data_IF_218171344087
#
_entry.id   IF_218171344087
#
_cell.length_a   1.000
_cell.length_b   1.000
_cell.length_c   1.000
_cell.angle_alpha   90.00
_cell.angle_beta   90.00
_cell.angle_gamma   90.00
#
_symmetry.space_group_name_H-M   'P 1'
#
loop_
_entity.id
_entity.type
_entity.pdbx_description
1 polymer ?
#
# COMPACT_ATOMS: atom_id res chain seq x y z
N UNK A 1 6.89 -29.61 90.35
CA UNK A 1 7.61 -28.98 89.35
C UNK A 1 6.57 -29.44 87.70
N UNK A 2 6.01 -28.68 86.96
CA UNK A 2 4.77 -28.46 86.09
C UNK A 2 5.56 -27.66 85.11
N UNK A 3 5.72 -28.64 83.63
CA UNK A 3 6.40 -28.05 82.20
C UNK A 3 5.28 -27.23 81.72
N UNK A 4 4.63 -26.31 81.20
CA UNK A 4 4.04 -25.42 80.35
C UNK A 4 4.33 -25.76 79.02
N UNK A 5 4.06 -26.43 78.17
CA UNK A 5 4.98 -26.49 76.44
C UNK A 5 3.89 -25.10 76.26
N UNK A 6 4.43 -24.04 75.35
CA UNK A 6 3.73 -23.23 74.45
C UNK A 6 3.47 -23.66 73.70
N UNK A 7 2.70 -23.85 73.19
CA UNK A 7 2.46 -23.98 71.39
C UNK A 7 2.60 -22.30 70.19
N UNK A 8 3.13 -22.85 69.69
CA UNK A 8 3.71 -21.59 68.54
C UNK A 8 2.61 -21.75 67.30
N UNK A 9 1.61 -20.92 67.15
CA UNK A 9 0.60 -20.81 66.01
C UNK A 9 1.40 -20.01 65.00
N UNK A 10 1.98 -21.06 64.26
CA UNK A 10 2.55 -20.31 62.60
C UNK A 10 1.12 -19.71 61.24
N UNK A 11 1.18 -18.50 61.75
CA UNK A 11 -0.02 -18.37 60.53
C UNK A 11 0.94 -17.77 59.21
N UNK A 12 0.74 -19.17 58.40
CA UNK A 12 0.72 -18.96 56.74
C UNK A 12 0.16 -18.21 56.29
N UNK A 13 1.28 -16.99 55.90
CA UNK A 13 0.42 -15.84 55.10
C UNK A 13 0.56 -16.31 53.42
N UNK A 14 -0.86 -16.99 52.50
CA UNK A 14 -0.33 -17.40 51.58
C UNK A 14 -0.78 -16.04 50.53
N UNK A 15 0.58 -15.93 50.03
CA UNK A 15 0.67 -14.95 48.90
C UNK A 15 0.12 -15.29 47.48
N UNK A 16 -0.95 -14.88 47.45
CA UNK A 16 -1.60 -15.29 45.89
C UNK A 16 -0.91 -13.97 45.14
N UNK A 17 -0.20 -14.44 44.08
CA UNK A 17 0.39 -14.49 43.01
C UNK A 17 -0.72 -14.14 41.74
N UNK A 18 -1.62 -13.18 41.73
CA UNK A 18 -2.17 -12.95 40.57
C UNK A 18 -1.39 -12.34 39.65
N UNK A 19 -1.29 -13.64 38.44
CA UNK A 19 -0.46 -13.84 37.41
C UNK A 19 -1.62 -12.32 36.74
N UNK A 20 -1.21 -11.38 36.02
CA UNK A 20 -1.90 -10.39 35.01
C UNK A 20 -1.43 -11.30 34.52
N UNK A 21 -2.09 -11.63 33.14
CA UNK A 21 -1.87 -11.96 32.14
C UNK A 21 -1.49 -10.66 31.36
N UNK A 22 -0.58 -11.01 30.73
CA UNK A 22 -0.66 -9.03 29.59
C UNK A 22 -1.92 -9.75 28.64
N UNK A 23 -2.28 -8.38 28.46
CA UNK A 23 -3.09 -8.32 27.28
C UNK A 23 -2.56 -8.17 26.17
N UNK A 24 -3.03 -9.57 25.31
CA UNK A 24 -2.46 -9.63 24.64
C UNK A 24 -2.39 -8.50 23.41
N UNK A 25 -1.58 -7.18 22.85
CA UNK A 25 -1.98 -6.43 21.83
C UNK A 25 -2.53 -7.16 20.87
N UNK A 26 -3.35 -6.29 20.00
CA UNK A 26 -4.02 -7.61 19.13
C UNK A 26 -2.89 -6.99 17.93
N UNK A 27 -2.88 -7.80 17.38
CA UNK A 27 -1.71 -7.90 16.20
C UNK A 27 -2.59 -7.17 14.92
N UNK A 28 -1.66 -5.76 14.59
CA UNK A 28 -1.77 -5.49 12.90
C UNK A 28 -2.64 -6.42 11.88
N UNK A 29 -2.45 -7.45 12.22
CA UNK A 29 -2.91 -8.30 10.86
C UNK A 29 -4.67 -9.04 11.85
N UNK A 30 -4.60 -8.75 12.27
CA UNK A 30 -5.58 -9.28 13.39
C UNK A 30 -6.90 -8.21 13.74
N UNK A 31 -6.39 -7.06 13.82
CA UNK A 31 -7.26 -5.81 13.83
C UNK A 31 -7.71 -5.46 12.21
N UNK A 32 -6.60 -5.53 11.25
CA UNK A 32 -7.05 -5.88 9.75
C UNK A 32 -8.43 -6.75 9.55
N UNK A 33 -8.55 -7.65 9.83
CA UNK A 33 -8.88 -8.81 9.44
C UNK A 33 -10.52 -8.81 10.06
N UNK A 34 -10.44 -8.25 10.99
CA UNK A 34 -11.30 -7.83 12.03
C UNK A 34 -12.61 -6.39 11.24
N UNK A 35 -11.71 -5.62 10.89
CA UNK A 35 -12.34 -4.75 10.40
C UNK A 35 -12.59 -4.92 8.89
N UNK A 36 -11.74 -5.60 8.17
CA UNK A 36 -12.39 -5.81 6.66
C UNK A 36 -13.77 -6.90 6.60
N UNK A 37 -13.97 -7.88 8.05
CA UNK A 37 -14.95 -8.44 8.31
C UNK A 37 -16.09 -7.49 8.54
N UNK A 38 -15.80 -6.22 9.26
CA UNK A 38 -16.84 -5.58 9.52
C UNK A 38 -17.75 -4.94 8.59
N UNK A 39 -16.60 -4.25 7.18
CA UNK A 39 -17.06 -3.59 6.58
C UNK A 39 -17.70 -4.32 5.74
N UNK A 40 -17.36 -5.48 5.39
CA UNK A 40 -18.00 -6.96 4.89
C UNK A 40 -19.56 -7.44 5.02
N UNK A 41 -19.80 -6.86 6.40
CA UNK A 41 -21.03 -7.09 6.74
C UNK A 41 -21.90 -5.97 6.49
N UNK A 42 -21.15 -5.19 6.56
CA UNK A 42 -22.20 -3.63 6.36
C UNK A 42 -22.46 -3.22 5.06
N UNK A 43 -21.93 -4.08 3.89
CA UNK A 43 -22.00 -3.88 2.88
C UNK A 43 -23.10 -4.38 1.90
N UNK A 44 -23.94 -3.31 1.39
CA UNK A 44 -24.77 -4.03 0.30
C UNK A 44 -23.95 -5.39 -0.53
N UNK A 45 -25.16 -6.67 -0.87
CA UNK A 45 -24.79 -8.02 -1.67
C UNK A 45 -24.41 -7.92 -2.80
N UNK A 46 -25.01 -6.15 -3.27
CA UNK A 46 -24.77 -6.17 -4.81
C UNK A 46 -23.53 -5.50 -4.63
N UNK A 47 -22.70 -4.94 -3.51
CA UNK A 47 -22.03 -3.81 -3.62
C UNK A 47 -20.78 -4.43 -4.42
N UNK A 48 -20.19 -3.88 -5.33
CA UNK A 48 -18.66 -4.25 -6.42
C UNK A 48 -17.74 -4.37 -5.21
N UNK A 49 -17.25 -4.16 -4.41
CA UNK A 49 -16.35 -4.22 -3.23
C UNK A 49 -16.47 -5.30 -2.38
N UNK A 50 -17.73 -5.67 -2.37
CA UNK A 50 -17.95 -7.30 -1.45
C UNK A 50 -17.97 -8.40 -2.38
N UNK A 51 -18.35 -8.11 -4.02
CA UNK A 51 -18.29 -8.84 -4.87
C UNK A 51 -16.51 -9.90 -5.86
N UNK A 52 -16.01 -8.37 -5.48
CA UNK A 52 -14.41 -8.12 -6.04
C UNK A 52 -13.45 -8.92 -4.55
N UNK A 53 -13.97 -8.97 -3.62
CA UNK A 53 -13.51 -9.84 -2.43
C UNK A 53 -13.79 -10.94 -2.14
N UNK A 54 -14.20 -11.78 -2.79
CA UNK A 54 -14.46 -13.05 -2.54
C UNK A 54 -13.66 -13.97 -3.59
N UNK A 55 -13.33 -13.54 -4.71
CA UNK A 55 -12.73 -14.56 -5.39
C UNK A 55 -11.26 -14.50 -4.85
N UNK A 56 -10.67 -15.81 -4.68
CA UNK A 56 -9.34 -16.14 -4.22
C UNK A 56 -8.13 -16.31 -5.40
N UNK A 57 -8.86 -16.31 -6.85
CA UNK A 57 -8.28 -16.69 -7.98
C UNK A 57 -8.26 -15.66 -9.47
N UNK A 58 -7.41 -15.11 -9.27
CA UNK A 58 -7.68 -14.58 -11.14
C UNK A 58 -8.46 -15.50 -11.97
N UNK A 59 -9.39 -14.49 -12.75
CA UNK A 59 -10.19 -15.16 -13.78
C UNK A 59 -9.24 -15.79 -15.07
N UNK A 60 -9.90 -16.76 -15.27
CA UNK A 60 -9.37 -17.74 -16.40
C UNK A 60 -9.66 -17.48 -17.78
N UNK A 61 -8.68 -15.85 -18.42
CA UNK A 61 -9.20 -15.04 -19.05
C UNK A 61 -7.82 -14.00 -19.68
N UNK A 62 -7.76 -13.94 -20.85
CA UNK A 62 -6.75 -13.27 -21.48
C UNK A 62 -6.57 -12.07 -20.73
N UNK A 63 -5.40 -11.39 -20.57
CA UNK A 63 -4.44 -10.26 -19.38
C UNK A 63 -5.39 -8.99 -20.09
N UNK A 64 -6.07 -8.48 -19.27
CA UNK A 64 -6.64 -7.24 -19.42
C UNK A 64 -6.82 -6.12 -18.23
N UNK A 65 -6.65 -5.04 -18.68
CA UNK A 65 -7.47 -3.84 -18.02
C UNK A 65 -8.59 -3.12 -18.32
N UNK A 66 -9.56 -3.22 -17.50
CA UNK A 66 -10.69 -2.99 -17.69
C UNK A 66 -11.10 -1.72 -17.23
N UNK A 67 -11.72 -0.53 -17.55
CA UNK A 67 -12.33 0.68 -17.19
C UNK A 67 -11.45 1.92 -16.59
N UNK A 68 -11.88 2.54 -15.53
CA UNK A 68 -10.70 3.43 -14.96
C UNK A 68 -9.98 3.33 -13.73
N UNK A 69 -8.58 3.65 -13.33
CA UNK A 69 -7.96 2.98 -12.19
C UNK A 69 -8.79 3.20 -10.85
N UNK A 70 -9.79 3.73 -10.84
CA UNK A 70 -10.53 3.73 -9.55
C UNK A 70 -12.38 3.27 -9.81
N UNK A 71 -12.55 2.75 -11.23
CA UNK A 71 -13.75 2.04 -11.61
C UNK A 71 -13.52 1.22 -12.74
N UNK A 72 -13.39 -0.13 -12.26
CA UNK A 72 -12.44 -0.89 -12.98
C UNK A 72 -12.68 -2.51 -12.72
N UNK A 73 -11.74 -3.29 -13.14
CA UNK A 73 -11.41 -4.53 -13.07
C UNK A 73 -10.24 -5.20 -13.96
N UNK A 74 -9.68 -6.08 -13.60
CA UNK A 74 -8.68 -7.06 -14.15
C UNK A 74 -8.94 -8.17 -14.69
N UNK A 75 -8.73 -8.26 -15.86
CA UNK A 75 -8.82 -10.08 -16.20
C UNK A 75 -7.25 -10.68 -16.61
N UNK A 76 -7.13 -11.90 -16.19
CA UNK A 76 -6.13 -12.47 -16.33
C UNK A 76 -4.99 -11.92 -15.89
N UNK A 77 -4.68 -11.55 -14.60
CA UNK A 77 -4.22 -10.86 -13.58
C UNK A 77 -3.29 -12.50 -13.08
N UNK A 78 -2.04 -11.74 -13.05
CA UNK A 78 -0.99 -13.06 -12.54
C UNK A 78 -0.69 -12.68 -11.11
N UNK A 79 0.05 -13.36 -10.10
CA UNK A 79 0.77 -12.97 -8.87
C UNK A 79 1.99 -12.78 -9.22
N UNK A 80 2.28 -11.80 -8.27
CA UNK A 80 3.80 -11.73 -7.98
C UNK A 80 4.12 -12.43 -6.84
N UNK A 81 5.03 -13.65 -6.98
CA UNK A 81 5.65 -14.17 -5.93
C UNK A 81 5.64 -13.45 -4.73
N UNK A 82 5.82 -14.02 -3.79
CA UNK A 82 5.36 -13.33 -2.19
C UNK A 82 6.94 -12.93 -1.77
N UNK A 83 8.44 -13.46 -2.47
CA UNK A 83 9.28 -13.43 -2.41
C UNK A 83 10.22 -13.35 -3.89
N UNK A 84 11.08 -12.79 -3.91
CA UNK A 84 11.70 -12.89 -5.40
C UNK A 84 13.35 -12.05 -5.07
N UNK A 85 14.03 -11.94 -6.49
CA UNK A 85 15.20 -11.65 -6.12
C UNK A 85 14.82 -9.71 -6.14
N UNK A 86 15.34 -9.78 -4.66
CA UNK A 86 14.94 -8.28 -4.52
C UNK A 86 13.70 -7.40 -4.35
N UNK A 87 12.93 -8.45 -4.01
CA UNK A 87 11.62 -7.84 -3.36
C UNK A 87 10.62 -8.81 -2.62
N UNK A 88 10.36 -8.41 -1.36
CA UNK A 88 9.12 -9.09 -0.86
C UNK A 88 8.21 -8.80 -0.52
N UNK A 89 6.84 -9.31 -0.83
CA UNK A 89 5.35 -9.17 -0.29
C UNK A 89 5.11 -8.17 0.88
N UNK A 90 4.71 -7.51 1.08
CA UNK A 90 4.29 -6.91 2.35
C UNK A 90 2.50 -7.22 2.47
N UNK A 91 2.20 -7.56 3.71
CA UNK A 91 1.04 -8.11 4.04
C UNK A 91 0.19 -9.13 3.20
N UNK A 92 0.81 -10.22 3.28
CA UNK A 92 0.53 -11.46 1.96
C UNK A 92 -0.59 -11.91 2.46
N UNK A 93 -1.28 -11.99 3.78
CA UNK A 93 -2.46 -12.17 4.52
C UNK A 93 -3.82 -11.52 3.51
N UNK A 94 -3.58 -10.05 3.11
CA UNK A 94 -4.45 -9.23 2.53
C UNK A 94 -4.85 -9.86 0.83
N UNK A 95 -3.47 -11.23 0.01
CA UNK A 95 -4.19 -11.53 -1.06
C UNK A 95 -4.42 -10.74 -2.09
N UNK A 96 -3.21 -9.23 -2.04
CA UNK A 96 -3.21 -8.15 -2.63
C UNK A 96 -1.82 -7.75 -3.47
N UNK A 97 -1.45 -9.07 -4.23
CA UNK A 97 -0.51 -9.61 -4.74
C UNK A 97 -0.26 -9.63 -6.09
N UNK A 98 -1.59 -9.56 -6.82
CA UNK A 98 -2.05 -9.37 -7.89
C UNK A 98 -2.02 -8.19 -9.21
N UNK A 99 -1.23 -8.86 -10.56
CA UNK A 99 -1.86 -7.66 -11.28
C UNK A 99 -1.49 -8.16 -12.62
N UNK A 100 -1.71 -6.98 -13.79
CA UNK A 100 -1.46 -7.37 -14.75
C UNK A 100 -0.01 -7.75 -15.05
N UNK A 101 0.38 -8.59 -16.11
CA UNK A 101 1.71 -9.36 -16.43
C UNK A 101 2.63 -7.91 -16.57
N UNK A 102 2.18 -7.29 -17.25
CA UNK A 102 3.19 -5.92 -17.47
C UNK A 102 3.49 -5.50 -16.22
N UNK A 103 3.02 -5.23 -15.13
CA UNK A 103 2.90 -4.44 -13.75
C UNK A 103 3.82 -5.40 -13.15
N UNK A 104 3.58 -6.90 -13.02
CA UNK A 104 4.60 -8.01 -12.22
C UNK A 104 6.03 -8.07 -12.90
N UNK A 105 6.11 -7.83 -14.06
CA UNK A 105 7.60 -7.46 -14.82
C UNK A 105 8.47 -6.50 -14.54
N UNK A 106 7.28 -5.01 -14.49
CA UNK A 106 7.69 -3.93 -13.97
C UNK A 106 8.50 -3.77 -12.71
N UNK A 107 7.62 -4.55 -11.73
CA UNK A 107 8.05 -4.93 -10.18
C UNK A 107 9.46 -5.36 -10.33
N UNK A 108 9.43 -6.40 -10.99
CA UNK A 108 10.83 -7.24 -10.99
C UNK A 108 12.00 -6.09 -11.69
N UNK A 109 11.85 -5.87 -12.73
CA UNK A 109 12.63 -5.01 -13.65
C UNK A 109 13.77 -3.29 -12.50
N UNK A 110 11.74 -3.38 -11.26
CA UNK A 110 12.65 -2.27 -10.82
C UNK A 110 13.61 -2.54 -9.90
N UNK A 111 12.99 -4.02 -9.10
CA UNK A 111 13.64 -4.25 -8.26
C UNK A 111 15.15 -5.05 -8.63
N UNK A 112 15.31 -5.37 -9.31
CA UNK A 112 16.94 -5.41 -9.92
C UNK A 112 17.31 -4.41 -10.27
N UNK A 113 17.38 -3.41 -10.78
CA UNK A 113 17.34 -2.13 -10.67
C UNK A 113 18.02 -1.24 -9.82
N UNK A 114 17.08 -1.29 -8.76
CA UNK A 114 17.11 -0.82 -7.27
C UNK A 114 18.30 -1.15 -6.75
N UNK A 115 18.57 -2.69 -6.71
CA UNK A 115 19.54 -2.81 -5.84
C UNK A 115 21.33 -2.87 -6.49
N UNK A 116 21.15 -2.18 -7.86
CA UNK A 116 21.93 -1.88 -8.51
C UNK A 116 22.49 -0.25 -7.93
N UNK A 117 21.46 0.78 -7.47
CA UNK A 117 21.85 1.79 -7.23
C UNK A 117 21.88 1.65 -5.27
N UNK A 118 22.25 0.40 -5.60
CA UNK A 118 22.31 0.43 -3.56
C UNK A 118 21.19 0.39 -2.62
N UNK A 119 19.79 -0.26 -2.99
CA UNK A 119 18.31 -0.24 -2.85
C UNK A 119 18.74 -1.94 -2.34
N UNK A 120 18.21 -2.41 -0.46
CA UNK A 120 18.66 -3.56 -0.49
C UNK A 120 17.43 -4.30 -0.72
N UNK A 121 16.26 -3.71 -1.40
CA UNK A 121 15.27 -4.96 -1.73
C UNK A 121 14.27 -3.78 -1.44
N UNK A 122 13.25 -4.32 -2.34
CA UNK A 122 11.66 -3.77 -2.68
C UNK A 122 11.00 -4.25 -1.41
N UNK A 123 10.06 -3.77 -0.54
CA UNK A 123 8.77 -4.18 0.04
C UNK A 123 7.44 -3.69 -0.19
N UNK A 124 7.06 -4.59 -0.93
CA UNK A 124 5.94 -4.47 -2.22
C UNK A 124 4.97 -4.93 -0.91
N UNK A 125 4.20 -3.14 -1.24
CA UNK A 125 2.72 -3.41 -0.71
C UNK A 125 1.58 -3.89 -1.33
N UNK A 126 0.45 -3.00 -1.16
CA UNK A 126 -0.37 -3.55 -2.43
C UNK A 126 -0.49 -3.35 -3.39
N UNK A 127 -0.89 -4.48 -4.51
CA UNK A 127 -1.28 -4.39 -5.94
C UNK A 127 -2.69 -4.64 -6.08
N UNK A 128 -3.43 -5.56 -6.74
CA UNK A 128 -4.75 -5.55 -6.69
C UNK A 128 -5.03 -6.96 -6.55
N UNK A 129 -6.45 -7.24 -6.25
CA UNK A 129 -7.27 -8.64 -5.70
C UNK A 129 -7.33 -9.20 -7.02
N UNK A 130 -7.10 -10.93 -6.79
CA UNK A 130 -6.98 -11.49 -7.93
C UNK A 130 -7.72 -11.28 -9.22
N UNK A 131 -9.35 -10.34 -9.09
CA UNK A 131 -9.81 -10.16 -10.31
C UNK A 131 -10.11 -8.65 -10.64
N UNK A 132 -8.91 -8.00 -9.55
CA UNK A 132 -9.40 -6.75 -9.63
C UNK A 132 -10.27 -5.60 -8.65
N UNK A 133 -10.83 -5.19 -9.63
CA UNK A 133 -12.28 -4.30 -8.60
C UNK A 133 -11.85 -3.36 -7.58
N UNK A 134 -12.94 -2.97 -6.92
CA UNK A 134 -13.01 -2.43 -5.40
C UNK A 134 -12.85 -3.03 -4.37
N UNK A 135 -11.74 -2.93 -3.68
CA UNK A 135 -11.27 -3.14 -2.85
C UNK A 135 -12.19 -3.00 -0.81
N UNK A 136 -12.38 -3.85 -0.06
CA UNK A 136 -12.90 -3.50 1.19
C UNK A 136 -12.46 -2.56 1.92
N UNK A 137 -11.20 -2.20 1.71
CA UNK A 137 -10.33 -1.20 3.09
C UNK A 137 -9.72 -0.77 1.81
N UNK A 138 -9.09 0.33 2.44
CA UNK A 138 -8.01 0.97 1.91
C UNK A 138 -7.96 1.89 0.58
N UNK A 139 -7.81 1.21 -0.90
CA UNK A 139 -7.59 1.88 -1.58
C UNK A 139 -8.37 2.05 -2.49
N UNK A 140 -8.82 3.51 -2.92
CA UNK A 140 -9.81 3.67 -4.52
C UNK A 140 -9.53 3.49 -5.52
N UNK A 141 -8.78 2.81 -5.50
CA UNK A 141 -7.78 2.42 -7.21
C UNK A 141 -6.91 1.08 -6.80
N UNK A 142 -5.97 0.85 -7.68
CA UNK A 142 -5.77 0.03 -8.27
C UNK A 142 -6.49 -1.40 -8.31
N UNK A 143 -7.82 -0.85 -8.57
CA UNK A 143 -8.62 -2.21 -9.35
C UNK A 143 -8.52 -2.81 -11.28
N UNK A 144 -7.47 -2.06 -11.62
CA UNK A 144 -7.02 -1.97 -13.17
C UNK A 144 -5.53 -3.26 -12.71
N UNK A 145 -5.33 -3.82 -11.78
CA UNK A 145 -3.92 -4.19 -11.69
C UNK A 145 -2.48 -3.85 -12.41
N UNK A 146 -2.57 -2.33 -12.53
CA UNK A 146 -1.34 -1.58 -13.17
C UNK A 146 -0.82 -1.17 -12.02
N UNK A 147 -1.33 -0.61 -11.14
CA UNK A 147 -0.89 0.01 -9.68
C UNK A 147 -0.62 -0.64 -8.64
N UNK A 148 1.20 -0.52 -7.64
CA UNK A 148 1.60 -0.88 -6.95
C UNK A 148 2.30 0.58 -6.04
N UNK A 149 1.75 -0.22 -4.56
CA UNK A 149 2.12 0.46 -3.17
C UNK A 149 3.72 -0.06 -3.09
N UNK A 150 4.93 0.75 -3.37
CA UNK A 150 6.27 0.74 -2.58
C UNK A 150 6.46 0.77 -1.26
N UNK A 151 7.03 0.22 -0.62
CA UNK A 151 7.34 1.05 0.97
C UNK A 151 8.76 1.94 0.79
N UNK A 152 8.79 3.55 1.26
CA UNK A 152 10.39 3.63 0.97
C UNK A 152 10.38 3.21 2.13
N UNK A 153 10.32 2.22 3.05
CA UNK A 153 11.20 1.83 3.92
C UNK A 153 12.10 0.41 3.31
N UNK A 154 13.52 0.53 3.35
CA UNK A 154 13.96 -0.63 2.76
C UNK A 154 13.87 -1.88 3.48
N UNK A 155 14.23 -2.66 2.50
CA UNK A 155 14.31 -4.06 2.98
C UNK A 155 15.49 -4.61 4.02
N UNK A 156 15.54 -5.19 5.07
CA UNK A 156 16.96 -5.34 5.49
C UNK A 156 18.12 -6.10 4.98
N UNK A 157 19.33 -6.01 5.34
CA UNK A 157 20.21 -6.09 4.88
C UNK A 157 20.98 -7.38 4.73
N UNK A 158 20.91 -8.22 3.82
CA UNK A 158 21.24 -9.66 4.20
C UNK A 158 20.24 -10.89 4.85
N UNK A 159 19.32 -10.48 4.71
CA UNK A 159 18.11 -11.65 5.34
C UNK A 159 16.42 -10.98 4.58
N UNK A 160 15.71 -12.36 4.62
CA UNK A 160 14.60 -11.81 4.21
C UNK A 160 13.21 -11.68 5.66
N UNK A 161 12.58 -11.00 5.71
CA UNK A 161 11.97 -10.61 6.62
C UNK A 161 10.80 -12.24 6.74
N UNK A 162 10.35 -12.25 8.31
CA UNK A 162 9.38 -13.60 8.49
C UNK A 162 8.04 -13.30 7.95
N UNK A 163 7.35 -14.32 7.58
CA UNK A 163 5.75 -13.86 7.62
C UNK A 163 5.22 -13.03 8.50
N UNK A 164 5.65 -13.27 10.52
CA UNK A 164 5.10 -12.15 11.11
C UNK A 164 5.70 -10.68 11.01
N UNK A 165 6.96 -10.74 10.38
CA UNK A 165 7.25 -9.33 10.42
C UNK A 165 6.74 -8.42 8.90
N UNK A 166 6.08 -9.26 7.95
CA UNK A 166 5.48 -8.94 7.05
C UNK A 166 4.07 -8.83 6.74
N UNK A 167 3.88 -9.27 8.09
CA UNK A 167 2.58 -8.77 8.53
C UNK A 167 2.28 -7.75 9.47
N UNK A 168 3.02 -7.94 10.42
CA UNK A 168 3.25 -6.96 11.78
C UNK A 168 4.41 -5.62 11.62
N UNK A 169 4.95 -5.46 11.06
CA UNK A 169 5.78 -4.16 10.74
C UNK A 169 5.25 -3.60 9.98
N UNK A 170 5.26 -1.97 10.83
CA UNK A 170 4.93 -0.54 10.17
C UNK A 170 5.78 -0.02 9.22
N UNK A 171 5.59 0.85 7.81
CA UNK A 171 6.44 1.08 7.07
C UNK A 171 6.94 2.37 7.95
N UNK A 172 8.18 2.75 7.75
CA UNK A 172 8.70 4.16 8.42
C UNK A 172 8.46 5.55 7.49
N UNK A 173 7.60 5.96 8.29
CA UNK A 173 7.09 7.08 7.65
C UNK A 173 8.48 8.27 7.78
N UNK A 174 8.32 8.79 6.29
CA UNK A 174 9.26 9.98 5.91
C UNK A 174 9.09 11.11 6.10
N UNK A 175 7.58 11.51 6.49
CA UNK A 175 7.12 12.88 6.38
C UNK A 175 6.74 12.97 7.55
N UNK A 176 7.35 14.58 8.03
CA UNK A 176 7.10 15.12 9.23
C UNK A 176 5.36 15.48 9.63
N UNK A 177 4.96 15.25 11.53
CA UNK A 177 3.61 15.63 11.30
C UNK A 177 2.87 16.65 10.77
N UNK A 178 3.55 17.88 10.61
CA UNK A 178 3.12 19.22 10.04
C UNK A 178 2.56 18.91 8.55
N UNK A 179 3.21 18.33 7.80
CA UNK A 179 2.89 17.55 6.02
C UNK A 179 4.18 18.50 5.60
N UNK A 180 4.73 19.26 6.45
CA UNK A 180 5.54 20.48 5.71
C UNK A 180 6.81 19.98 5.04
N UNK A 181 7.92 19.08 5.58
CA UNK A 181 8.85 18.63 4.99
C UNK A 181 8.91 16.89 5.73
N UNK A 182 10.17 16.34 4.69
CA UNK A 182 10.41 14.96 5.16
C UNK A 182 11.33 15.43 6.28
N UNK A 183 11.33 13.97 7.26
CA UNK A 183 12.71 14.13 8.26
C UNK A 183 13.90 14.10 7.64
N UNK A 184 15.37 14.85 7.64
CA UNK A 184 16.27 14.55 6.48
C UNK A 184 17.16 13.71 6.88
N UNK A 185 17.07 12.77 8.15
CA UNK A 185 17.78 11.69 8.12
C UNK A 185 16.91 10.19 7.78
N UNK A 186 15.70 10.53 7.28
CA UNK A 186 14.83 9.94 6.68
C UNK A 186 14.95 9.35 4.86
N UNK A 187 14.82 10.34 4.98
CA UNK A 187 14.60 10.72 2.92
C UNK A 187 16.27 10.63 2.50
N UNK A 188 16.75 10.09 2.00
CA UNK A 188 18.22 9.84 1.81
C UNK A 188 18.25 10.03 0.67
N UNK A 189 19.30 10.27 -0.26
CA UNK A 189 19.79 10.24 -1.69
C UNK A 189 19.68 8.80 -2.03
N UNK A 190 19.46 7.10 -1.71
CA UNK A 190 18.83 6.05 -2.18
C UNK A 190 17.30 6.05 -2.46
N UNK A 191 16.07 7.08 -1.58
CA UNK A 191 15.15 7.09 -1.53
C UNK A 191 14.69 8.09 -3.04
N UNK A 192 15.72 9.20 -3.44
CA UNK A 192 15.87 9.90 -4.59
C UNK A 192 16.20 9.04 -5.86
N UNK A 193 17.14 8.43 -5.37
CA UNK A 193 17.58 7.20 -6.81
C UNK A 193 16.40 6.34 -7.46
N UNK A 194 15.59 5.90 -5.89
CA UNK A 194 14.51 4.80 -5.95
C UNK A 194 13.76 5.50 -7.41
N UNK A 195 12.51 6.92 -6.45
CA UNK A 195 11.92 7.47 -7.57
C UNK A 195 12.43 7.74 -8.05
N UNK A 196 13.72 8.02 -8.92
CA UNK A 196 13.64 8.37 -10.16
C UNK A 196 14.11 7.19 -11.07
N UNK A 197 14.55 6.23 -10.54
CA UNK A 197 14.33 4.96 -11.70
C UNK A 197 12.93 4.70 -11.82
N UNK A 198 12.02 4.31 -10.43
CA UNK A 198 11.21 4.17 -11.31
C UNK A 198 10.44 5.12 -12.23
N UNK A 199 10.51 6.46 -12.21
CA UNK A 199 9.68 7.30 -13.00
C UNK A 199 10.37 7.18 -14.19
N UNK A 200 11.73 6.72 -14.61
CA UNK A 200 12.06 6.83 -15.81
C UNK A 200 12.05 5.61 -16.36
N UNK A 201 11.16 4.45 -15.55
CA UNK A 201 10.60 2.89 -16.48
C UNK A 201 9.75 3.64 -17.88
N UNK A 202 9.70 3.21 -18.93
CA UNK A 202 8.83 3.37 -20.31
C UNK A 202 7.38 3.31 -19.54
N UNK A 203 7.19 2.26 -19.45
CA UNK A 203 5.50 1.83 -18.65
C UNK A 203 4.95 2.76 -17.59
N UNK A 204 5.74 3.88 -16.73
CA UNK A 204 5.18 4.29 -15.80
C UNK A 204 4.50 5.69 -16.12
N UNK A 205 3.00 5.50 -16.13
CA UNK A 205 2.80 7.00 -16.45
C UNK A 205 3.24 7.71 -15.39
N UNK A 206 2.91 7.68 -13.75
CA UNK A 206 2.55 9.03 -12.64
C UNK A 206 3.12 7.79 -11.46
N UNK A 207 3.45 8.80 -10.86
CA UNK A 207 3.81 8.44 -9.12
C UNK A 207 3.45 9.04 -8.08
N UNK A 208 2.72 8.56 -7.04
CA UNK A 208 1.83 9.66 -6.58
C UNK A 208 2.69 9.34 -4.91
N UNK A 209 3.41 10.37 -4.60
CA UNK A 209 3.59 10.65 -3.24
C UNK A 209 3.03 11.71 -2.33
N UNK A 210 4.04 11.65 -0.98
CA UNK A 210 3.21 12.94 -0.61
C UNK A 210 4.00 14.00 -0.70
N UNK A 211 3.67 15.78 -0.83
CA UNK A 211 4.04 17.02 -1.43
C UNK A 211 5.07 16.81 -0.42
N UNK A 212 5.63 16.88 0.71
CA UNK A 212 6.72 16.76 1.16
C UNK A 212 7.84 16.04 0.46
N UNK A 213 7.76 14.89 0.50
CA UNK A 213 8.56 13.73 -0.42
C UNK A 213 8.99 14.50 -1.86
N UNK A 214 8.00 14.91 -2.78
CA UNK A 214 8.12 15.66 -3.98
C UNK A 214 8.56 17.00 -3.84
N UNK A 215 8.34 17.38 -2.98
CA UNK A 215 9.61 19.26 -2.29
C UNK A 215 11.02 18.47 -2.33
N UNK A 216 11.21 17.28 -1.18
CA UNK A 216 12.63 17.17 -1.05
C UNK A 216 12.98 16.54 -2.29
N UNK A 217 12.75 15.98 -2.99
CA UNK A 217 13.18 15.53 -4.44
C UNK A 217 13.45 16.17 -5.29
N UNK A 218 12.45 17.26 -5.50
CA UNK A 218 12.58 18.76 -6.19
C UNK A 218 14.02 19.81 -5.38
N UNK A 219 14.24 19.19 -4.50
CA UNK A 219 15.47 19.72 -3.90
C UNK A 219 16.89 19.26 -4.57
N UNK A 220 16.33 18.10 -4.14
CA UNK A 220 17.99 17.23 -4.28
C UNK A 220 17.74 16.75 -4.93
N UNK A 221 17.53 17.08 -6.54
CA UNK A 221 17.37 16.74 -8.20
C UNK A 221 18.35 17.79 -8.53
N UNK A 222 19.52 17.92 -8.67
CA UNK A 222 19.96 19.20 -9.14
C UNK A 222 20.88 18.53 -10.68
N UNK A 223 20.62 17.84 -11.28
CA UNK A 223 21.15 16.78 -12.78
C UNK A 223 19.81 17.09 -13.53
N UNK A 224 19.13 16.08 -14.14
CA UNK A 224 17.97 16.27 -15.05
C UNK A 224 16.95 16.03 -14.37
N UNK A 225 15.93 16.65 -14.80
CA UNK A 225 14.40 16.82 -13.85
C UNK A 225 13.47 16.41 -14.76
N UNK A 226 13.77 16.07 -15.59
CA UNK A 226 12.04 15.36 -16.50
C UNK A 226 11.45 14.63 -15.70
N UNK A 227 11.91 13.90 -15.22
CA UNK A 227 11.69 12.77 -14.56
C UNK A 227 10.81 12.91 -13.56
N UNK A 228 10.92 14.11 -13.00
CA UNK A 228 10.48 15.03 -12.03
C UNK A 228 8.16 15.39 -11.70
N UNK A 229 8.38 15.76 -13.36
CA UNK A 229 7.31 15.16 -13.85
C UNK A 229 6.31 14.18 -13.65
N UNK A 230 6.42 13.04 -13.61
CA UNK A 230 6.11 11.45 -13.26
C UNK A 230 5.59 11.97 -11.65
N UNK A 231 6.38 12.42 -10.99
CA UNK A 231 6.30 12.10 -9.61
C UNK A 231 4.94 13.51 -9.16
N UNK A 232 4.06 12.79 -8.45
CA UNK A 232 2.73 13.84 -8.85
C UNK A 232 2.30 13.83 -7.18
N UNK A 233 2.25 14.92 -6.64
CA UNK A 233 1.66 15.02 -4.77
C UNK A 233 0.32 14.68 -4.85
N UNK A 234 -0.06 13.77 -3.95
CA UNK A 234 -1.07 13.19 -3.34
C UNK A 234 -1.41 13.17 -1.85
N UNK A 235 -2.66 12.77 -1.52
CA UNK A 235 -2.64 13.08 -0.03
C UNK A 235 -2.61 11.61 0.54
N UNK A 236 -1.89 11.60 1.82
CA UNK A 236 -1.46 10.33 2.65
C UNK A 236 -0.17 9.81 1.66
N UNK A 237 0.13 8.67 1.67
CA UNK A 237 1.73 8.62 0.74
C UNK A 237 2.72 9.02 1.31
N UNK A 238 2.68 9.15 2.69
CA UNK A 238 4.03 9.75 3.61
C UNK A 238 5.55 8.64 3.98
N UNK A 239 4.69 7.15 3.65
CA UNK A 239 5.39 5.68 3.73
C UNK A 239 5.40 4.88 2.40
N UNK A 240 5.24 5.10 1.54
CA UNK A 240 5.39 4.63 -0.01
C UNK A 240 5.32 5.70 -0.92
N UNK A 241 5.64 5.19 -2.29
CA UNK A 241 4.95 6.03 -2.48
C UNK A 241 4.29 4.54 -4.02
N UNK A 242 3.25 5.77 -4.76
CA UNK A 242 2.30 4.51 -5.39
C UNK A 242 2.65 4.93 -6.66
N UNK A 243 2.86 3.53 -7.66
CA UNK A 243 3.09 3.76 -8.65
C UNK A 243 2.05 3.54 -9.75
N UNK A 244 1.93 3.61 -10.52
CA UNK A 244 0.69 3.87 -11.81
C UNK A 244 1.19 3.32 -12.91
N UNK A 245 0.80 2.47 -13.98
CA UNK A 245 1.47 2.14 -15.39
C UNK A 245 0.28 2.57 -16.35
N UNK A 246 1.10 3.09 -17.40
CA UNK A 246 0.03 3.89 -18.37
C UNK A 246 -0.55 2.11 -18.85
N UNK A 247 -2.10 2.77 -19.18
CA UNK A 247 -2.90 1.64 -19.48
C UNK A 247 -3.01 1.42 -21.14
N UNK A 248 -2.35 0.48 -21.30
CA UNK A 248 -2.11 0.47 -23.49
C UNK A 248 -4.09 -0.33 -23.67
N UNK A 249 -4.35 -1.28 -22.64
CA UNK A 249 -5.96 -1.60 -23.29
C UNK A 249 -7.10 -0.87 -23.74
N UNK A 250 -7.41 -1.55 -25.08
CA UNK A 250 -8.61 -0.23 -25.53
C UNK A 250 -9.89 -0.28 -24.44
N UNK A 251 -9.20 -1.30 -23.77
CA UNK A 251 -10.82 -0.90 -22.67
C UNK A 251 -10.69 0.33 -21.45
N UNK A 252 -9.65 0.62 -21.88
CA UNK A 252 -9.15 1.81 -20.68
C UNK A 252 -9.97 2.80 -20.50
N UNK A 253 -10.07 3.19 -19.28
CA UNK A 253 -10.61 4.79 -19.67
C UNK A 253 -10.06 5.45 -19.66
N UNK A 254 -10.03 6.92 -20.21
CA UNK A 254 -9.08 7.92 -20.66
C UNK A 254 -8.37 8.41 -19.25
N UNK A 255 -6.78 8.37 -18.85
CA UNK A 255 -6.63 9.23 -17.89
C UNK A 255 -6.20 10.74 -18.33
N UNK A 256 -6.39 11.88 -17.38
CA UNK A 256 -5.79 13.12 -17.43
C UNK A 256 -4.34 13.30 -18.14
N UNK A 257 -3.68 14.22 -19.38
CA UNK A 257 -2.34 14.17 -19.30
C UNK A 257 -1.60 14.66 -18.12
N UNK A 258 -0.60 14.11 -17.89
CA UNK A 258 0.54 15.24 -17.01
C UNK A 258 1.01 16.00 -17.44
N UNK A 259 0.89 17.51 -16.14
CA UNK A 259 1.35 18.37 -16.80
C UNK A 259 2.44 18.93 -17.77
N UNK A 260 2.88 19.88 -18.21
CA UNK A 260 4.16 20.04 -18.92
C UNK A 260 5.44 20.24 -17.96
N UNK A 261 6.45 20.54 -17.51
CA UNK A 261 7.31 21.31 -16.24
C UNK A 261 7.39 20.07 -15.39
N UNK A 262 8.37 19.81 -14.46
CA UNK A 262 8.80 19.25 -13.57
C UNK A 262 7.78 19.21 -12.31
N UNK A 263 6.46 20.06 -12.05
CA UNK A 263 5.92 19.76 -10.82
C UNK A 263 6.40 20.42 -9.85
N UNK A 264 7.41 21.21 -10.04
CA UNK A 264 8.07 21.49 -8.69
C UNK A 264 7.81 23.31 -8.10
N UNK A 265 6.88 23.86 -9.23
CA UNK A 265 7.02 25.28 -8.53
C UNK A 265 5.04 25.75 -8.63
N UNK A 266 4.37 26.38 -8.44
CA UNK A 266 3.55 27.07 -8.27
C UNK A 266 2.39 25.86 -7.78
N UNK A 267 2.08 24.38 -8.65
CA UNK A 267 1.56 23.61 -8.95
C UNK A 267 1.61 22.84 -7.00
N UNK A 268 2.73 22.36 -6.86
CA UNK A 268 3.33 21.62 -5.56
C UNK A 268 3.00 22.72 -4.47
N UNK A 269 3.19 24.12 -4.73
CA UNK A 269 3.21 24.88 -3.33
C UNK A 269 1.47 24.66 -2.91
N UNK A 270 0.50 24.89 -3.76
CA UNK A 270 -0.78 24.48 -3.64
C UNK A 270 -0.90 23.90 -2.56
N UNK A 271 -0.20 22.69 -1.88
CA UNK A 271 -0.20 21.14 -1.44
C UNK A 271 -0.28 21.67 0.42
N UNK A 272 0.90 22.81 -0.02
CA UNK A 272 1.54 23.28 1.55
C UNK A 272 0.05 24.11 2.16
N UNK A 273 -0.77 24.26 1.78
CA UNK A 273 -1.58 25.21 2.55
C UNK A 273 -2.17 24.38 3.34
N UNK A 274 -2.48 25.09 4.24
CA UNK A 274 -3.11 24.67 5.67
C UNK A 274 -4.45 24.10 5.32
N UNK A 275 -5.26 24.31 4.32
CA UNK A 275 -6.64 24.04 4.35
C UNK A 275 -6.85 22.81 3.34
N UNK A 276 -4.88 22.40 2.73
CA UNK A 276 -4.90 20.99 1.94
C UNK A 276 -4.23 19.99 2.83
N UNK A 277 -3.59 20.59 3.52
CA UNK A 277 -3.01 19.42 4.39
C UNK A 277 -3.62 18.71 5.36
N UNK A 278 -4.30 19.94 6.23
CA UNK A 278 -5.77 19.39 7.48
C UNK A 278 -7.29 20.14 6.94
N UNK A 279 -7.98 19.50 5.66
CA UNK A 279 -8.98 19.68 5.49
C UNK A 279 -10.02 19.81 6.72
N UNK A 280 -10.46 20.71 7.14
CA UNK A 280 -11.81 20.66 7.80
C UNK A 280 -13.37 20.12 7.17
N UNK A 281 -13.61 19.54 8.04
CA UNK A 281 -15.40 18.95 7.70
C UNK A 281 -15.04 17.72 7.44
N UNK A 282 -16.08 17.00 7.51
CA UNK A 282 -16.22 15.50 7.78
C UNK A 282 -16.45 15.04 6.04
N UNK A 283 -15.10 14.25 5.49
CA UNK A 283 -15.58 13.93 4.08
C UNK A 283 -17.15 13.23 4.29
N UNK A 284 -17.71 13.33 3.23
CA UNK A 284 -18.81 12.29 2.56
C UNK A 284 -18.27 11.18 2.41
N UNK A 285 -18.90 10.39 2.68
CA UNK A 285 -18.19 8.40 2.46
C UNK A 285 -18.84 8.85 0.82
N UNK A 286 -17.97 7.93 0.72
CA UNK A 286 -17.63 7.50 -1.13
C UNK A 286 -18.84 6.39 -1.64
N UNK A 287 -19.53 6.75 -2.49
CA UNK A 287 -20.67 6.11 -3.05
C UNK A 287 -20.22 4.92 -3.12
N UNK A 288 -21.02 3.64 -2.77
CA UNK A 288 -20.94 2.80 -2.74
C UNK A 288 -21.19 2.15 -4.26
N UNK A 289 -20.33 1.47 -4.84
CA UNK A 289 -20.28 1.11 -6.01
C UNK A 289 -21.14 -0.22 -6.26
N UNK A 290 -22.18 -0.45 -6.99
CA UNK A 290 -22.47 -1.84 -7.63
C UNK A 290 -21.53 -2.11 -8.94
N UNK A 291 -21.93 -3.16 -9.03
CA UNK A 291 -21.42 -4.28 -9.99
C UNK A 291 -22.35 -3.49 -12.01
N UNK A 292 -22.96 -2.72 -11.44
CA UNK A 292 -24.02 -2.20 -12.57
C UNK A 292 -23.09 -0.55 -12.72
N UNK A 293 -22.44 -0.21 -12.01
CA UNK A 293 -21.70 0.98 -11.57
C UNK A 293 -20.08 0.63 -12.59
N UNK A 294 -19.83 -0.25 -12.61
CA UNK A 294 -18.26 -0.60 -13.40
C UNK A 294 -18.98 -0.87 -15.01
N UNK A 295 -17.77 -0.83 -15.60
CA UNK A 295 -18.06 -1.83 -17.16
C UNK A 295 -18.39 -3.08 -17.10
N UNK A 296 -19.62 -3.12 -17.89
CA UNK A 296 -20.13 -4.94 -18.11
C UNK A 296 -19.56 -5.87 -18.23
N UNK A 297 -18.02 -5.42 -18.86
CA UNK A 297 -17.13 -6.51 -18.95
C UNK A 297 -16.52 -7.08 -17.35
N UNK A 298 -16.78 -6.38 -16.77
CA UNK A 298 -16.13 -6.88 -14.84
C UNK A 298 -17.06 -7.94 -14.46
N UNK A 299 -18.55 -7.79 -14.67
CA UNK A 299 -19.69 -9.24 -14.76
C UNK A 299 -19.07 -10.21 -15.35
N UNK A 300 -18.38 -10.40 -16.40
CA UNK A 300 -17.66 -11.45 -17.10
C UNK A 300 -16.66 -11.49 -16.44
N UNK A 301 -15.65 -11.04 -16.03
CA UNK A 301 -14.22 -11.36 -15.02
C UNK A 301 -14.96 -11.87 -13.84
N UNK A 302 -15.78 -11.34 -13.17
CA UNK A 302 -16.44 -11.88 -11.89
C UNK A 302 -16.99 -13.46 -12.43
N UNK A 303 -17.68 -13.65 -13.51
CA UNK A 303 -18.22 -14.92 -13.61
C UNK A 303 -17.28 -16.23 -14.30
N UNK A 304 -16.11 -15.64 -14.34
CA UNK A 304 -15.11 -16.69 -15.33
C UNK A 304 -14.16 -17.46 -14.33
N UNK A 305 -13.98 -18.79 -15.02
CA UNK A 305 -13.45 -19.78 -13.75
C UNK A 305 -11.98 -19.45 -13.46
#
# INVERSE_FOLDING_TARGET
MGFMKRATFALGLSILLLFALPALAQSNAAEEAQHRAEVLRSLPQNAARRLFAVPASPAQLPAGAIGAYGKGCAAGAIRLEPDGPGWQVMRPSRARNFGHPKLVASIKALAAGAQQDGWPGLLVGDMAQPRGGPMLTGHASHQLGLEVDIWLTPAPAGRRLTLEEREEMSAIDLVQPDLLDVYPERFTPAHLALLRRAALMPDVDRIFVNAAIKQAACRSETGERGWLRKVRPWEGHTYHFHVALKCTDPRCGNRNSIPAGDGCGKELARWFREEVRFPKGKRQPPKILTLADLPKACGQVLAAP
#
